data_IF_827296651027
#
_entry.id   IF_827296651027
#
_cell.length_a   1.000
_cell.length_b   1.000
_cell.length_c   1.000
_cell.angle_alpha   90.00
_cell.angle_beta   90.00
_cell.angle_gamma   90.00
#
_symmetry.space_group_name_H-M   'P 1'
#
loop_
_entity.id
_entity.type
_entity.pdbx_description
1 polymer ?
#
# COMPACT_ATOMS: atom_id res chain seq x y z
N UNK A 1 11.62 -0.26 -5.37
CA UNK A 1 10.77 0.70 -5.50
C UNK A 1 9.31 0.17 -4.36
N UNK A 2 8.60 1.08 -3.80
CA UNK A 2 7.32 0.90 -3.40
C UNK A 2 6.04 0.98 -3.66
N UNK A 3 4.85 0.36 -3.69
CA UNK A 3 3.90 0.31 -4.00
C UNK A 3 2.92 1.10 -3.24
N UNK A 4 1.93 1.98 -3.18
CA UNK A 4 1.18 2.85 -2.34
C UNK A 4 -0.33 2.26 -3.14
N UNK A 5 -0.89 1.40 -2.74
CA UNK A 5 -2.63 1.18 -3.12
C UNK A 5 -3.11 2.34 -1.90
N UNK A 6 -4.62 2.82 -2.31
CA UNK A 6 -4.79 4.01 -1.57
C UNK A 6 -6.29 3.02 -1.49
N UNK A 7 -6.94 2.25 -2.71
CA UNK A 7 -8.17 1.74 -2.92
C UNK A 7 -8.05 0.27 -3.06
N UNK A 8 -8.89 -0.84 -2.65
CA UNK A 8 -9.10 -1.89 -2.68
C UNK A 8 -9.24 -2.12 -4.36
N UNK A 9 -9.25 -1.38 -5.23
CA UNK A 9 -9.27 -1.68 -6.52
C UNK A 9 -7.61 -1.69 -7.19
N UNK A 10 -6.68 -0.48 -6.52
CA UNK A 10 -5.44 0.03 -6.68
C UNK A 10 -4.72 -1.94 -6.08
N UNK A 11 -4.94 -2.36 -5.09
CA UNK A 11 -4.37 -2.95 -4.34
C UNK A 11 -4.33 -4.51 -5.03
N UNK A 12 -5.10 -4.92 -5.77
CA UNK A 12 -5.24 -5.72 -6.63
C UNK A 12 -4.81 -5.53 -7.93
N UNK A 13 -4.38 -4.70 -8.38
CA UNK A 13 -3.53 -4.03 -9.36
C UNK A 13 -2.08 -4.65 -9.20
N UNK A 14 -1.97 -3.34 -7.70
CA UNK A 14 -0.58 -3.78 -7.41
C UNK A 14 -0.32 -5.29 -7.47
N UNK A 15 -0.69 -5.74 -6.68
CA UNK A 15 -0.58 -7.23 -6.51
C UNK A 15 -0.36 -7.98 -7.39
N UNK A 16 -1.16 -7.71 -8.76
CA UNK A 16 -0.90 -8.31 -10.04
C UNK A 16 0.32 -7.62 -10.78
N UNK A 17 0.55 -6.63 -10.88
CA UNK A 17 1.79 -5.72 -11.33
C UNK A 17 3.25 -6.27 -10.60
N UNK A 18 3.49 -6.45 -9.37
CA UNK A 18 4.31 -7.34 -8.75
C UNK A 18 4.67 -8.70 -8.14
N UNK A 19 3.65 -9.09 -8.97
CA UNK A 19 3.70 -10.61 -8.74
C UNK A 19 4.80 -11.50 -9.07
N UNK A 20 5.97 -10.77 -10.36
CA UNK A 20 7.05 -11.10 -10.77
C UNK A 20 8.28 -10.94 -9.98
N UNK A 21 8.13 -9.85 -9.81
CA UNK A 21 9.22 -9.03 -8.49
C UNK A 21 9.39 -9.39 -6.70
N UNK A 22 7.91 -9.65 -6.45
CA UNK A 22 7.84 -9.36 -5.12
C UNK A 22 7.83 -8.33 -4.58
N UNK A 23 8.02 -7.00 -5.34
CA UNK A 23 7.84 -5.54 -4.48
C UNK A 23 7.54 -4.93 -3.42
N UNK A 24 7.68 -4.28 -2.32
CA UNK A 24 6.91 -4.26 -1.54
C UNK A 24 5.59 -3.47 -1.81
N UNK A 25 4.39 -3.74 -1.20
CA UNK A 25 3.27 -3.08 -1.44
C UNK A 25 2.84 -2.41 0.09
N UNK A 26 2.26 -1.24 -0.04
CA UNK A 26 1.67 -0.56 1.50
C UNK A 26 0.44 -0.44 0.76
N UNK A 27 -0.71 -0.29 1.41
CA UNK A 27 -2.10 -0.51 1.34
C UNK A 27 -2.97 -0.03 3.23
N UNK A 28 -4.09 1.04 2.58
CA UNK A 28 -5.01 1.83 3.78
C UNK A 28 -5.48 0.77 4.08
N UNK A 29 -6.17 0.54 5.84
CA UNK A 29 -7.07 -0.05 6.37
C UNK A 29 -8.34 -0.46 5.48
N UNK A 30 -8.87 0.69 4.41
CA UNK A 30 -9.77 0.17 3.46
C UNK A 30 -10.10 -0.53 2.15
N UNK A 31 -8.24 -0.67 1.76
CA UNK A 31 -8.27 -1.78 0.66
C UNK A 31 -8.35 -3.23 0.79
N UNK A 32 -8.06 -3.23 2.04
CA UNK A 32 -8.23 -5.20 2.43
C UNK A 32 -8.86 -5.10 3.94
N UNK A 33 -9.73 -5.92 3.89
CA UNK A 33 -10.02 -6.24 5.35
C UNK A 33 -8.95 -6.65 6.09
N UNK A 34 -8.88 -6.51 7.67
CA UNK A 34 -7.77 -7.77 8.10
C UNK A 34 -7.91 -8.86 8.68
N UNK A 35 -8.78 -9.85 8.27
CA UNK A 35 -9.05 -11.16 7.96
C UNK A 35 -8.65 -11.42 6.79
N UNK A 36 -8.79 -10.08 5.77
CA UNK A 36 -8.52 -10.98 4.40
C UNK A 36 -6.68 -10.60 4.01
N UNK A 37 -6.10 -9.37 4.88
CA UNK A 37 -4.82 -9.46 4.90
C UNK A 37 -4.62 -10.33 5.70
N UNK A 38 -4.94 -11.11 6.95
CA UNK A 38 -4.01 -11.98 7.51
C UNK A 38 -3.82 -13.38 6.86
N UNK A 39 -5.09 -13.83 6.15
CA UNK A 39 -5.29 -14.71 4.77
C UNK A 39 -4.33 -14.48 3.30
N UNK A 40 -3.75 -13.44 3.53
CA UNK A 40 -3.37 -13.20 2.21
C UNK A 40 -1.99 -13.68 2.43
N UNK A 41 -1.54 -14.72 1.20
CA UNK A 41 -0.28 -14.91 1.16
C UNK A 41 0.92 -14.13 0.26
N UNK A 42 1.02 -13.41 0.86
CA UNK A 42 1.95 -11.76 0.21
C UNK A 42 2.94 -11.29 1.13
N UNK A 43 4.00 -12.07 1.62
CA UNK A 43 4.62 -11.61 2.49
C UNK A 43 5.45 -10.05 2.27
N UNK A 44 5.20 -9.59 1.42
CA UNK A 44 5.82 -8.12 0.86
C UNK A 44 4.44 -7.19 0.98
N UNK A 45 3.50 -7.13 1.76
CA UNK A 45 2.29 -6.79 1.67
C UNK A 45 2.63 -6.00 3.21
N UNK A 46 2.07 -4.75 3.19
CA UNK A 46 1.82 -3.84 4.48
C UNK A 46 0.85 -3.26 5.01
N UNK A 47 -0.42 -3.62 5.57
CA UNK A 47 -1.36 -2.79 5.63
C UNK A 47 -1.60 -1.55 6.96
N UNK A 48 -1.93 -0.58 6.53
CA UNK A 48 -1.86 0.68 7.87
C UNK A 48 -2.97 0.68 8.49
N UNK A 49 -2.80 0.56 9.89
CA UNK A 49 -4.48 0.88 10.69
C UNK A 49 -5.34 1.91 10.75
N UNK A 50 -5.11 2.64 9.36
CA UNK A 50 -6.15 3.82 9.28
C UNK A 50 -6.50 3.73 7.79
N UNK A 51 -7.36 4.40 7.06
CA UNK A 51 -7.69 4.25 5.84
C UNK A 51 -7.37 5.22 5.14
N UNK A 52 -7.25 4.96 3.77
CA UNK A 52 -6.33 5.94 2.59
C UNK A 52 -7.62 6.39 1.76
N UNK A 53 -8.27 5.89 1.43
CA UNK A 53 -9.44 5.80 0.13
C UNK A 53 -9.93 7.33 0.26
N UNK A 54 -10.07 8.07 0.02
CA UNK A 54 -11.01 9.88 0.19
C UNK A 54 -9.94 10.07 1.08
N UNK A 55 -9.10 9.78 1.77
CA UNK A 55 -8.26 10.92 3.00
C UNK A 55 -7.86 11.94 1.76
N UNK A 56 -7.18 12.87 2.73
CA UNK A 56 -6.81 14.21 2.58
C UNK A 56 -5.19 13.89 2.22
N UNK A 57 -4.76 15.24 1.34
CA UNK A 57 -3.50 15.20 1.23
C UNK A 57 -2.28 15.03 2.58
N UNK A 58 -2.91 15.65 3.46
CA UNK A 58 -1.99 15.88 4.83
C UNK A 58 -1.55 14.32 4.95
N UNK A 59 -2.86 13.40 4.90
CA UNK A 59 -3.17 11.70 5.68
C UNK A 59 -1.83 11.39 4.51
N UNK A 60 -2.05 11.39 3.13
CA UNK A 60 -1.35 10.28 2.25
C UNK A 60 0.50 11.02 2.43
N UNK A 61 0.63 11.83 2.43
CA UNK A 61 1.32 12.40 2.99
C UNK A 61 2.34 12.09 4.09
N UNK A 62 1.82 11.52 5.51
CA UNK A 62 1.92 10.77 6.52
C UNK A 62 2.04 9.62 5.82
N UNK A 63 1.75 8.86 5.28
CA UNK A 63 1.55 7.45 5.04
C UNK A 63 2.94 7.64 3.99
N UNK A 64 3.21 8.35 3.18
CA UNK A 64 4.51 8.36 2.24
C UNK A 64 5.59 8.45 3.25
N UNK A 65 5.67 9.01 3.67
CA UNK A 65 6.97 9.52 5.03
C UNK A 65 7.08 8.40 6.12
N UNK A 66 6.31 7.62 6.57
CA UNK A 66 5.90 6.50 7.09
C UNK A 66 6.80 5.20 6.22
N UNK A 67 6.74 5.13 5.20
CA UNK A 67 7.08 4.42 3.82
C UNK A 67 8.74 4.84 3.48
N UNK A 68 8.69 5.84 3.68
CA UNK A 68 10.21 6.43 3.46
C UNK A 68 10.97 6.38 4.34
N UNK A 69 10.86 5.59 5.66
CA UNK A 69 11.37 5.36 7.03
C UNK A 69 11.80 4.18 6.71
N UNK A 70 10.60 2.68 5.96
CA UNK A 70 11.51 1.71 6.27
C UNK A 70 11.45 1.65 4.99
N UNK A 71 11.94 2.22 4.04
CA UNK A 71 12.02 1.82 2.54
C UNK A 71 13.11 3.18 2.27
N UNK A 72 14.41 3.38 2.88
CA UNK A 72 14.65 4.90 2.81
C UNK A 72 15.48 4.59 1.01
N UNK A 73 15.28 5.89 0.37
CA UNK A 73 15.76 5.86 -1.06
C UNK A 73 15.15 5.35 -2.21
N UNK A 74 13.69 4.60 -1.41
CA UNK A 74 12.97 3.75 -2.62
C UNK A 74 12.57 5.05 -3.21
N UNK A 75 11.91 4.63 -4.90
CA UNK A 75 11.12 5.42 -5.32
C UNK A 75 9.37 4.93 -4.82
N UNK A 76 8.76 5.28 -4.74
CA UNK A 76 7.10 5.12 -4.35
C UNK A 76 6.00 5.73 -5.42
N UNK A 77 5.53 4.56 -6.09
CA UNK A 77 4.44 4.83 -6.90
C UNK A 77 3.07 4.89 -5.75
N UNK A 78 1.73 5.56 -6.28
CA UNK A 78 0.77 6.11 -5.39
C UNK A 78 0.24 6.04 -6.72
N UNK A 79 -0.67 5.27 -6.27
CA UNK A 79 -2.47 4.66 -6.93
C UNK A 79 -2.83 6.45 -6.75
N UNK A 80 -3.62 6.58 -7.52
CA UNK A 80 -3.90 7.76 -8.49
C UNK A 80 -5.45 7.68 -8.30
N UNK A 81 -6.09 8.12 -7.36
CA UNK A 81 -7.71 7.78 -7.44
C UNK A 81 -8.52 8.82 -7.74
#
# INVERSE_FOLDING_TARGET
>A
MVYLAVTSHGLKHALRAVEKCAAPIWCGSDAISESDFENLDYASLTRFSYPLGGEDQEVLAGAVETIQEHHPGEPIWIEHA
#
